data_IF_396287876485
#
_entry.id   IF_396287876485
#
_cell.length_a   1.000
_cell.length_b   1.000
_cell.length_c   1.000
_cell.angle_alpha   90.00
_cell.angle_beta   90.00
_cell.angle_gamma   90.00
#
_symmetry.space_group_name_H-M   'P 1'
#
loop_
_entity.id
_entity.type
_entity.pdbx_description
1 polymer ?
#
# COMPACT_ATOMS: atom_id res chain seq x y z
N UNK A 1 12.03 -9.66 4.45
CA UNK A 1 11.24 -9.03 3.64
C UNK A 1 11.81 -7.76 2.79
N UNK A 2 11.91 -8.17 1.53
CA UNK A 2 12.61 -6.64 0.57
C UNK A 2 11.75 -5.74 1.02
N UNK A 3 11.74 -4.54 1.14
CA UNK A 3 10.54 -3.30 1.47
C UNK A 3 10.68 -2.95 -0.40
N UNK A 4 11.28 -2.97 -0.90
CA UNK A 4 11.76 -2.90 -2.29
C UNK A 4 10.34 -3.99 -3.18
N UNK A 5 9.84 -4.53 -2.34
CA UNK A 5 9.01 -5.77 -2.94
C UNK A 5 7.58 -4.88 -2.70
N UNK A 6 7.37 -3.61 -1.84
CA UNK A 6 5.82 -3.46 -1.70
C UNK A 6 6.39 -1.66 -2.36
N UNK A 7 5.40 -1.77 -3.40
CA UNK A 7 5.46 -0.56 -4.41
C UNK A 7 4.11 0.08 -4.11
N UNK A 8 3.79 1.37 -3.06
CA UNK A 8 2.89 2.03 -3.71
C UNK A 8 2.89 3.21 -4.75
N UNK A 9 1.58 3.04 -5.62
CA UNK A 9 1.91 3.75 -6.65
C UNK A 9 0.66 4.66 -6.59
N UNK A 10 0.43 5.96 -7.20
CA UNK A 10 -0.51 7.17 -7.17
C UNK A 10 -1.18 7.11 -8.08
N UNK A 11 -2.45 6.47 -7.82
CA UNK A 11 -3.79 6.59 -8.82
C UNK A 11 -3.57 7.94 -9.55
N UNK A 12 -4.14 7.88 -10.89
CA UNK A 12 -4.86 9.55 -11.59
C UNK A 12 -6.03 10.15 -10.62
N UNK A 13 -6.56 9.88 -9.65
CA UNK A 13 -7.58 10.02 -8.69
C UNK A 13 -7.09 10.05 -7.66
N UNK A 14 -5.97 10.37 -7.23
CA UNK A 14 -5.15 10.11 -6.10
C UNK A 14 -5.26 9.11 -4.98
N UNK A 15 -5.38 8.11 -5.35
CA UNK A 15 -6.04 7.12 -4.40
C UNK A 15 -4.86 6.21 -4.92
N UNK A 16 -4.13 5.65 -3.42
CA UNK A 16 -3.37 5.11 -3.72
C UNK A 16 -3.10 3.37 -3.81
N UNK A 17 -2.68 3.00 -4.98
CA UNK A 17 -2.75 1.30 -4.70
C UNK A 17 -1.18 0.93 -4.87
N UNK A 18 -1.58 -0.85 -3.49
CA UNK A 18 -0.52 -1.58 -3.44
C UNK A 18 -0.13 -2.15 -4.11
N UNK A 19 1.07 -2.40 -4.83
CA UNK A 19 1.55 -3.57 -6.15
C UNK A 19 2.65 -4.72 -5.14
N UNK A 20 2.54 -5.33 -5.03
CA UNK A 20 3.25 -6.42 -4.15
C UNK A 20 4.01 -7.51 -5.11
N UNK A 21 5.71 -7.31 -5.45
CA UNK A 21 6.27 -8.16 -6.12
C UNK A 21 6.93 -9.11 -5.41
N UNK A 22 5.57 -9.93 -4.68
CA UNK A 22 5.91 -11.17 -3.64
C UNK A 22 4.91 -12.14 -3.76
N UNK A 23 4.81 -13.07 -3.87
CA UNK A 23 3.73 -14.38 -3.72
C UNK A 23 2.75 -13.88 -2.42
N UNK A 24 1.74 -13.59 -2.95
CA UNK A 24 0.64 -12.73 -1.71
C UNK A 24 -0.97 -13.25 -2.55
N UNK A 25 -1.56 -14.33 -1.70
CA UNK A 25 -2.96 -14.37 -2.48
C UNK A 25 -4.29 -13.60 -1.91
N UNK A 26 -4.46 -12.46 -2.48
CA UNK A 26 -4.74 -11.17 -1.14
C UNK A 26 -4.67 -9.99 -2.02
N UNK A 27 -5.39 -9.12 -1.19
CA UNK A 27 -5.12 -7.94 -1.66
C UNK A 27 -4.98 -7.26 -0.37
N UNK A 28 -4.32 -5.76 -0.77
CA UNK A 28 -3.97 -5.01 0.61
C UNK A 28 -4.36 -3.49 -0.18
N UNK A 29 -5.17 -2.85 0.99
CA UNK A 29 -5.87 -1.54 0.78
C UNK A 29 -4.42 -0.42 1.94
N UNK A 30 -4.29 0.97 1.20
CA UNK A 30 -3.58 1.65 2.16
C UNK A 30 -4.65 2.90 2.26
N UNK A 31 -4.58 3.79 2.90
CA UNK A 31 -4.43 5.09 3.72
C UNK A 31 -3.24 6.10 4.25
N UNK A 32 -3.00 6.55 3.28
CA UNK A 32 -1.66 7.33 3.68
C UNK A 32 -2.25 9.07 3.89
N UNK A 33 -1.98 9.53 5.11
CA UNK A 33 -2.26 10.83 5.35
C UNK A 33 -0.92 11.74 5.65
N UNK A 34 -0.40 12.94 4.94
CA UNK A 34 0.85 13.73 5.10
C UNK A 34 0.95 15.27 6.09
N UNK A 35 1.68 15.87 6.67
CA UNK A 35 1.88 17.33 6.32
C UNK A 35 3.21 17.30 5.58
N UNK A 36 3.53 18.84 6.01
CA UNK A 36 5.32 19.29 5.34
C UNK A 36 6.18 18.25 6.08
N UNK A 37 5.93 18.32 7.47
CA UNK A 37 6.59 17.23 8.60
C UNK A 37 6.50 15.94 8.96
N UNK A 38 5.25 15.36 8.86
CA UNK A 38 5.05 13.93 9.32
C UNK A 38 4.23 13.44 8.59
N UNK A 39 4.01 12.15 8.33
CA UNK A 39 3.55 11.02 7.49
C UNK A 39 2.47 9.82 8.34
N UNK A 40 1.30 9.90 7.77
CA UNK A 40 0.97 8.03 9.02
C UNK A 40 0.41 7.50 7.23
N UNK A 41 0.35 6.17 8.11
CA UNK A 41 -0.35 5.30 6.74
C UNK A 41 -0.96 3.92 7.69
N UNK A 42 -2.11 3.46 7.10
CA UNK A 42 -2.88 2.81 7.49
C UNK A 42 -2.87 1.37 6.55
N UNK A 43 -2.44 0.15 6.38
CA UNK A 43 -3.14 -1.15 5.57
C UNK A 43 -4.31 -1.83 6.25
N UNK A 44 -5.06 -2.57 5.39
CA UNK A 44 -5.48 -3.23 5.44
C UNK A 44 -5.09 -4.54 4.42
N UNK A 45 -5.25 -5.87 5.18
CA UNK A 45 -4.86 -6.76 4.39
C UNK A 45 -5.81 -7.68 4.78
N UNK A 46 -6.54 -8.42 3.16
CA UNK A 46 -7.14 -9.24 2.99
C UNK A 46 -6.46 -10.58 2.41
N UNK A 47 -6.57 -11.46 3.06
CA UNK A 47 -6.16 -12.86 2.56
C UNK A 47 -7.20 -13.59 1.83
N UNK A 48 -6.93 -13.92 0.31
CA UNK A 48 -8.22 -14.65 -0.17
C UNK A 48 -7.83 -16.30 -0.61
N UNK A 49 -8.64 -16.73 0.22
CA UNK A 49 -8.71 -18.35 0.91
C UNK A 49 -8.56 -19.30 -0.49
#
# INVERSE_FOLDING_TARGET
>A
IDLRSIRIINNADGSPYVNLDLEYNGSVKVSISHTETHAIAFALSELNH
#
